data_IF_995124095035
#
_entry.id   IF_995124095035
#
_cell.length_a   1.000
_cell.length_b   1.000
_cell.length_c   1.000
_cell.angle_alpha   90.00
_cell.angle_beta   90.00
_cell.angle_gamma   90.00
#
_symmetry.space_group_name_H-M   'P 1'
#
loop_
_entity.id
_entity.type
_entity.pdbx_description
1 polymer ?
#
# COMPACT_ATOMS: atom_id res chain seq x y z
N UNK A 1 -14.26 37.65 20.81
CA UNK A 1 -14.25 36.79 19.84
C UNK A 1 -14.08 36.44 18.76
N UNK A 2 -13.10 35.37 18.70
CA UNK A 2 -12.39 34.79 17.45
C UNK A 2 -12.88 34.22 16.72
N UNK A 3 -12.96 34.26 15.91
CA UNK A 3 -13.71 33.20 14.76
C UNK A 3 -12.12 32.19 13.91
N UNK A 4 -12.60 31.03 14.28
CA UNK A 4 -12.00 30.18 13.41
C UNK A 4 -12.31 29.73 12.22
N UNK A 5 -11.26 29.85 11.33
CA UNK A 5 -11.61 29.35 9.79
C UNK A 5 -11.25 28.40 9.34
N UNK A 6 -12.06 27.32 9.74
CA UNK A 6 -12.55 26.08 9.37
C UNK A 6 -12.25 26.00 7.77
N UNK A 7 -11.63 25.37 7.17
CA UNK A 7 -11.71 24.63 5.57
C UNK A 7 -11.98 24.00 5.59
N UNK A 8 -13.83 24.02 4.89
CA UNK A 8 -14.02 22.70 4.71
C UNK A 8 -13.40 22.26 3.29
N UNK A 9 -12.74 21.12 3.80
CA UNK A 9 -12.15 19.94 2.33
C UNK A 9 -13.19 19.17 1.69
N UNK A 10 -13.83 18.76 0.73
CA UNK A 10 -14.85 17.79 0.35
C UNK A 10 -14.42 17.17 -0.13
N UNK A 11 -15.34 16.16 0.73
CA UNK A 11 -15.02 14.69 0.08
C UNK A 11 -15.64 14.31 -0.91
N UNK A 12 -15.09 13.33 -2.23
CA UNK A 12 -15.69 13.19 -3.16
C UNK A 12 -15.54 11.58 -2.73
N UNK A 13 -16.88 11.23 -2.55
CA UNK A 13 -16.91 9.78 -2.24
C UNK A 13 -17.81 9.09 -3.45
N UNK A 14 -16.94 8.17 -4.27
CA UNK A 14 -17.45 7.53 -5.09
C UNK A 14 -18.54 6.12 -4.97
N UNK A 15 -19.71 6.39 -5.28
CA UNK A 15 -20.98 5.66 -5.23
C UNK A 15 -21.11 4.84 -6.37
N UNK A 16 -21.06 3.49 -6.96
CA UNK A 16 -21.50 2.85 -8.12
C UNK A 16 -22.84 2.68 -8.17
N UNK A 17 -23.62 3.37 -8.93
CA UNK A 17 -25.19 2.81 -8.46
C UNK A 17 -25.37 2.29 -9.94
N UNK A 18 -25.71 0.82 -9.19
CA UNK A 18 -25.83 -0.63 -10.32
C UNK A 18 -27.00 -0.44 -10.92
N UNK A 19 -27.07 -0.55 -12.51
CA UNK A 19 -27.56 -0.18 -13.02
C UNK A 19 -28.99 -1.84 -13.16
N UNK A 20 -30.26 -1.63 -13.26
CA UNK A 20 -31.35 -1.83 -13.19
C UNK A 20 -31.57 -2.73 -14.22
N UNK A 21 -31.66 -4.22 -14.05
CA UNK A 21 -31.57 -5.34 -14.59
C UNK A 21 -32.69 -5.80 -15.45
N UNK A 22 -33.96 -5.90 -16.29
CA UNK A 22 -34.75 -5.71 -16.37
C UNK A 22 -36.09 -7.22 -16.14
N UNK A 23 -36.58 -6.85 -15.69
CA UNK A 23 -37.71 -8.23 -15.15
C UNK A 23 -38.14 -8.94 -16.92
N UNK A 24 -37.36 -10.37 -16.62
CA UNK A 24 -38.37 -11.05 -18.34
C UNK A 24 -38.70 -12.66 -16.93
N UNK A 25 -39.43 -12.36 -17.45
CA UNK A 25 -40.88 -13.72 -16.65
C UNK A 25 -40.23 -15.23 -16.88
N UNK A 26 -40.91 -15.59 -15.07
CA UNK A 26 -40.78 -17.18 -14.98
C UNK A 26 -41.93 -18.05 -15.83
N UNK A 27 -41.80 -18.65 -16.52
CA UNK A 27 -42.42 -19.99 -16.55
C UNK A 27 -41.83 -21.18 -15.61
N UNK A 28 -42.74 -22.39 -15.10
CA UNK A 28 -42.58 -23.12 -14.01
C UNK A 28 -42.30 -24.63 -15.08
N UNK A 29 -41.79 -25.45 -14.79
CA UNK A 29 -41.95 -26.56 -14.71
C UNK A 29 -40.70 -27.80 -15.19
N UNK A 30 -39.21 -28.33 -15.22
CA UNK A 30 -39.84 -29.74 -13.85
C UNK A 30 -38.69 -29.73 -13.43
N UNK A 31 -38.76 -29.96 -12.50
CA UNK A 31 -38.05 -30.47 -11.38
C UNK A 31 -37.25 -32.44 -11.72
N UNK A 32 -36.08 -31.89 -11.54
CA UNK A 32 -35.39 -33.37 -10.75
C UNK A 32 -33.67 -33.12 -10.61
N UNK A 33 -33.48 -33.72 -9.32
CA UNK A 33 -32.34 -33.46 -8.74
C UNK A 33 -30.90 -33.53 -8.86
N UNK A 34 -30.00 -33.00 -8.83
CA UNK A 34 -28.61 -32.60 -8.79
C UNK A 34 -28.15 -31.43 -7.91
N UNK A 35 -28.10 -32.18 -6.04
CA UNK A 35 -27.53 -30.69 -5.62
C UNK A 35 -26.18 -30.37 -5.97
N UNK A 36 -25.98 -28.87 -5.52
CA UNK A 36 -24.94 -28.03 -5.91
C UNK A 36 -24.56 -27.99 -3.59
N UNK A 37 -23.35 -28.42 -4.19
CA UNK A 37 -21.99 -28.27 -3.03
C UNK A 37 -22.81 -26.65 -2.32
N UNK A 38 -23.48 -26.85 -0.52
CA UNK A 38 -23.53 -25.83 -0.53
C UNK A 38 -22.60 -24.61 -0.01
N UNK A 39 -22.87 -23.77 -0.78
CA UNK A 39 -22.06 -22.02 -0.33
C UNK A 39 -20.93 -21.70 0.19
N UNK A 40 -19.99 -21.80 0.23
CA UNK A 40 -19.15 -20.76 0.78
C UNK A 40 -20.10 -19.01 1.37
N UNK A 41 -20.89 -19.07 2.14
CA UNK A 41 -21.67 -17.68 2.74
C UNK A 41 -21.41 -18.26 4.18
N UNK A 42 -20.76 -18.01 5.16
CA UNK A 42 -20.93 -17.38 6.10
C UNK A 42 -20.16 -15.89 5.75
N UNK A 43 -21.01 -14.72 6.05
CA UNK A 43 -20.97 -13.51 5.95
C UNK A 43 -20.49 -13.06 7.80
N UNK A 44 -18.69 -13.83 7.80
CA UNK A 44 -18.19 -13.48 9.22
C UNK A 44 -18.66 -11.61 9.60
N UNK A 45 -19.26 -10.51 10.01
CA UNK A 45 -19.46 -9.94 10.03
C UNK A 45 -18.11 -8.93 10.49
N UNK A 46 -18.20 -7.94 9.21
CA UNK A 46 -16.71 -7.67 8.67
C UNK A 46 -16.60 -6.57 9.90
N UNK A 47 -15.24 -6.66 10.19
CA UNK A 47 -14.47 -5.55 11.42
C UNK A 47 -14.28 -4.47 10.77
N UNK A 48 -13.88 -4.09 9.15
CA UNK A 48 -12.90 -3.73 8.66
C UNK A 48 -14.41 -2.87 7.43
N UNK A 49 -14.25 -1.72 7.20
CA UNK A 49 -14.84 -1.02 6.32
C UNK A 49 -14.20 -0.54 5.09
N UNK A 50 -13.31 -0.58 5.01
CA UNK A 50 -12.54 0.75 4.02
C UNK A 50 -10.59 0.19 3.96
N UNK A 51 -10.07 0.27 2.89
CA UNK A 51 -8.95 0.20 2.27
C UNK A 51 -8.29 1.98 2.47
N UNK A 52 -7.55 2.39 3.31
CA UNK A 52 -7.13 3.55 2.84
C UNK A 52 -5.17 3.22 2.33
N UNK A 53 -4.84 3.81 0.98
CA UNK A 53 -4.05 3.50 0.72
C UNK A 53 -3.10 5.46 0.83
N UNK A 54 -1.87 5.04 1.31
CA UNK A 54 -0.90 6.41 1.80
C UNK A 54 0.38 6.15 0.49
N UNK A 55 0.10 7.18 -0.48
CA UNK A 55 1.51 7.25 -1.43
C UNK A 55 2.59 7.56 -1.05
N UNK A 56 4.14 7.50 -1.62
CA UNK A 56 5.07 8.10 -0.90
C UNK A 56 5.06 9.33 -0.32
N UNK A 57 4.54 10.25 -1.22
CA UNK A 57 4.60 11.47 -1.75
C UNK A 57 3.61 12.09 0.37
N UNK A 58 2.81 11.24 0.31
CA UNK A 58 2.12 11.51 1.72
C UNK A 58 2.14 11.09 3.00
N UNK A 59 3.83 10.27 2.77
CA UNK A 59 4.36 9.74 3.70
C UNK A 59 5.77 10.54 3.39
N UNK A 60 6.04 11.33 2.86
CA UNK A 60 7.39 11.70 3.09
C UNK A 60 7.93 12.57 3.94
N UNK A 61 7.55 12.51 5.22
CA UNK A 61 7.84 13.64 6.54
C UNK A 61 7.43 13.26 7.21
N UNK A 62 7.94 13.53 8.50
CA UNK A 62 6.91 13.65 9.98
C UNK A 62 5.08 14.22 9.94
N UNK A 63 5.40 15.65 9.48
CA UNK A 63 4.26 16.33 9.11
C UNK A 63 3.22 15.69 8.45
N UNK A 64 4.16 14.94 7.07
CA UNK A 64 2.77 14.47 6.34
C UNK A 64 2.15 12.96 6.93
N UNK A 65 3.09 12.56 7.80
CA UNK A 65 2.50 11.43 8.67
C UNK A 65 1.90 11.19 9.45
N UNK A 66 2.33 13.07 10.48
CA UNK A 66 0.85 13.50 11.67
C UNK A 66 -0.46 13.69 10.58
N UNK A 67 -0.41 14.00 9.54
CA UNK A 67 -1.55 14.72 8.67
C UNK A 67 -2.41 13.19 8.13
N UNK A 68 -1.52 12.14 7.31
CA UNK A 68 -2.20 10.97 7.33
C UNK A 68 -3.06 10.12 8.51
N UNK A 69 -2.07 10.26 9.72
CA UNK A 69 -3.29 9.93 10.82
C UNK A 69 -4.01 10.65 11.64
N UNK A 70 -4.44 11.86 11.53
CA UNK A 70 -5.40 12.86 11.39
C UNK A 70 -6.58 12.23 10.21
N UNK A 71 -6.26 12.11 9.15
CA UNK A 71 -7.32 11.68 8.26
C UNK A 71 -7.98 10.63 8.13
N UNK A 72 -6.79 9.25 8.85
CA UNK A 72 -7.62 8.40 9.98
C UNK A 72 -8.18 8.64 11.09
N UNK A 73 -8.00 9.46 11.88
CA UNK A 73 -9.03 10.06 12.65
C UNK A 73 -10.35 10.41 12.56
N UNK A 74 -10.31 11.35 11.37
CA UNK A 74 -11.54 12.08 10.66
C UNK A 74 -12.59 10.90 10.43
N UNK A 75 -12.73 9.93 10.31
CA UNK A 75 -13.60 8.87 10.27
C UNK A 75 -13.65 7.79 11.59
N UNK A 76 -13.76 8.09 12.54
CA UNK A 76 -14.01 6.99 13.69
C UNK A 76 -14.86 5.99 13.70
N UNK A 77 -15.88 6.35 12.61
CA UNK A 77 -16.82 4.92 12.68
C UNK A 77 -16.18 4.38 11.71
N UNK A 78 -15.13 4.68 10.76
CA UNK A 78 -14.58 3.72 9.77
C UNK A 78 -13.46 2.87 10.48
N UNK A 79 -13.15 1.13 9.84
CA UNK A 79 -12.22 0.19 10.53
C UNK A 79 -11.33 0.28 9.67
N UNK A 80 -10.37 1.16 9.11
CA UNK A 80 -9.93 1.01 7.93
C UNK A 80 -8.19 -0.44 7.92
N UNK A 81 -8.01 -0.98 6.54
CA UNK A 81 -7.13 -1.56 6.51
C UNK A 81 -5.93 -0.52 6.30
N UNK A 82 -5.32 0.00 6.09
CA UNK A 82 -4.11 1.09 5.85
C UNK A 82 -2.84 0.78 5.02
N UNK A 83 -3.00 1.38 3.81
CA UNK A 83 -1.57 0.44 2.87
C UNK A 83 -0.66 1.53 3.00
N UNK A 84 0.51 1.62 2.80
CA UNK A 84 2.05 3.02 2.91
C UNK A 84 2.50 2.14 2.29
N UNK A 85 3.03 3.34 1.06
CA UNK A 85 4.46 2.98 0.88
C UNK A 85 5.41 3.43 1.18
N UNK A 86 6.72 3.33 0.41
CA UNK A 86 8.03 3.58 0.76
C UNK A 86 7.69 5.93 1.24
N UNK A 87 8.46 5.80 2.15
CA UNK A 87 8.69 7.44 1.71
C UNK A 87 9.59 8.07 0.97
N UNK A 88 9.18 9.32 0.37
CA UNK A 88 9.50 9.91 -0.85
C UNK A 88 9.89 9.06 -1.26
N UNK A 89 11.45 9.64 -2.00
CA UNK A 89 11.77 8.98 -3.25
C UNK A 89 13.09 7.37 -2.58
N UNK A 90 12.34 7.02 -1.23
CA UNK A 90 13.65 6.08 -0.82
C UNK A 90 13.80 4.78 -1.98
N UNK A 91 12.41 4.51 -2.65
CA UNK A 91 12.43 3.06 -3.46
C UNK A 91 13.78 3.76 -4.60
N UNK A 92 13.74 4.71 -5.20
CA UNK A 92 14.51 5.16 -5.88
C UNK A 92 15.95 5.16 -5.54
N UNK A 93 16.44 5.63 -4.28
CA UNK A 93 17.28 5.73 -3.54
C UNK A 93 18.17 4.29 -3.36
N UNK A 94 17.35 3.34 -3.03
CA UNK A 94 17.61 2.18 -2.58
C UNK A 94 18.12 1.35 -4.09
N UNK A 95 17.25 1.74 -4.87
CA UNK A 95 17.94 0.79 -6.65
C UNK A 95 19.42 1.56 -6.58
N UNK A 96 19.32 2.72 -6.50
CA UNK A 96 20.70 4.10 -6.86
C UNK A 96 21.73 3.56 -5.99
N UNK A 97 21.50 2.97 -5.03
CA UNK A 97 22.40 2.43 -3.71
C UNK A 97 22.87 1.16 -4.05
N UNK A 98 22.09 0.13 -4.76
CA UNK A 98 21.89 -1.43 -5.12
C UNK A 98 23.43 -0.94 -6.34
N UNK A 99 22.93 -0.48 -7.38
CA UNK A 99 23.91 0.04 -8.74
C UNK A 99 24.90 0.25 -8.43
N UNK A 100 25.11 1.55 -7.20
CA UNK A 100 26.56 1.94 -6.60
C UNK A 100 27.00 0.70 -5.74
N UNK A 101 26.37 -0.16 -5.27
CA UNK A 101 27.07 -0.79 -4.48
C UNK A 101 27.74 -1.94 -5.27
N UNK A 102 27.30 -1.93 -6.32
CA UNK A 102 27.75 -2.78 -7.28
C UNK A 102 29.50 -2.70 -7.90
N UNK A 103 29.52 -1.69 -7.98
CA UNK A 103 30.71 -0.90 -8.14
C UNK A 103 31.33 -0.96 -7.74
N UNK A 104 31.41 -0.25 -6.26
CA UNK A 104 32.02 0.26 -5.21
C UNK A 104 32.73 -1.06 -4.32
N UNK A 105 34.11 -0.69 -3.79
CA UNK A 105 34.48 -1.89 -2.21
C UNK A 105 33.62 -1.94 -1.38
N UNK A 106 33.69 -2.99 -0.85
CA UNK A 106 32.95 -3.47 0.11
C UNK A 106 32.96 -2.72 1.17
N UNK A 107 34.48 -1.88 1.91
CA UNK A 107 34.58 -1.15 2.96
C UNK A 107 33.81 0.36 2.65
N UNK A 108 33.35 0.56 1.34
CA UNK A 108 33.06 1.95 1.11
C UNK A 108 31.38 1.73 0.66
N UNK A 109 31.01 0.65 1.17
CA UNK A 109 29.34 1.25 1.60
C UNK A 109 28.96 1.56 2.19
N UNK A 110 29.47 1.94 3.60
CA UNK A 110 28.96 2.88 4.42
C UNK A 110 29.11 4.73 3.77
N UNK A 111 29.89 4.44 2.89
CA UNK A 111 29.70 6.00 1.95
C UNK A 111 29.37 6.10 1.22
N UNK A 112 28.16 5.19 0.38
CA UNK A 112 27.39 5.24 -0.16
C UNK A 112 26.07 6.42 0.07
N UNK A 113 26.12 7.91 -0.63
CA UNK A 113 25.12 8.91 -0.68
C UNK A 113 23.85 8.44 -0.54
N UNK A 114 23.23 7.96 -1.10
CA UNK A 114 21.92 7.34 -1.18
C UNK A 114 21.83 6.25 -0.04
N UNK A 115 22.41 5.56 0.64
CA UNK A 115 22.63 4.86 1.81
C UNK A 115 22.26 6.26 3.23
N UNK A 116 23.05 6.93 3.25
CA UNK A 116 23.12 8.20 3.89
C UNK A 116 21.92 8.91 4.17
N UNK A 117 21.11 9.64 3.15
CA UNK A 117 19.88 10.13 2.28
C UNK A 117 19.00 9.08 2.90
N UNK A 118 18.51 7.68 3.25
CA UNK A 118 18.04 6.60 3.78
C UNK A 118 17.96 7.00 5.01
N UNK A 119 18.87 6.92 5.92
CA UNK A 119 19.30 6.80 7.14
C UNK A 119 18.70 8.18 7.37
N UNK A 120 19.43 9.31 7.51
CA UNK A 120 18.61 10.46 7.49
C UNK A 120 17.62 10.53 7.37
N UNK A 121 16.37 10.46 6.40
CA UNK A 121 15.25 10.48 6.29
C UNK A 121 14.51 9.65 7.08
N UNK A 122 15.11 8.82 7.72
CA UNK A 122 13.86 7.62 8.42
C UNK A 122 14.15 8.25 9.75
N UNK A 123 15.49 8.03 10.16
CA UNK A 123 15.42 8.89 11.29
C UNK A 123 15.41 10.14 11.85
N UNK A 124 15.71 10.82 11.36
CA UNK A 124 14.99 12.18 11.51
C UNK A 124 13.07 12.58 11.77
N UNK A 125 12.52 11.59 10.40
CA UNK A 125 11.31 11.57 10.97
C UNK A 125 10.87 10.47 12.38
N UNK A 126 11.77 9.45 12.41
CA UNK A 126 11.00 9.00 13.94
C UNK A 126 11.49 10.05 14.96
N UNK A 127 12.96 10.51 14.82
CA UNK A 127 13.34 12.06 16.06
C UNK A 127 11.77 12.79 16.28
N UNK A 128 11.76 13.37 15.15
CA UNK A 128 10.78 14.35 14.97
C UNK A 128 9.22 13.89 15.03
N UNK A 129 8.90 12.64 15.01
CA UNK A 129 7.44 12.10 15.65
C UNK A 129 7.66 11.41 16.96
N UNK A 130 9.05 11.78 17.61
CA UNK A 130 9.71 11.54 19.07
C UNK A 130 9.55 9.79 19.32
N UNK A 131 9.92 9.34 18.45
CA UNK A 131 9.17 7.69 18.22
C UNK A 131 10.87 6.97 18.65
N UNK A 132 10.90 5.94 19.14
CA UNK A 132 12.22 5.17 19.51
C UNK A 132 13.05 4.17 18.14
N UNK A 133 14.28 4.80 17.60
CA UNK A 133 14.94 4.53 16.57
C UNK A 133 15.09 2.74 16.43
N UNK A 134 15.37 2.14 18.01
CA UNK A 134 15.04 0.86 17.65
C UNK A 134 14.07 0.10 16.64
N UNK A 135 13.06 1.15 16.63
CA UNK A 135 11.90 0.84 15.56
C UNK A 135 12.75 0.00 13.97
N UNK A 136 13.66 1.12 13.86
CA UNK A 136 13.96 0.41 12.45
C UNK A 136 15.33 -0.02 12.34
N UNK A 137 16.14 -0.06 13.57
CA UNK A 137 17.40 -0.37 13.68
C UNK A 137 18.30 -1.59 13.28
N UNK A 138 17.26 -2.64 13.32
CA UNK A 138 17.61 -3.65 12.58
C UNK A 138 17.35 -3.73 11.11
N UNK A 139 16.19 -3.15 10.15
CA UNK A 139 16.40 -2.83 9.15
C UNK A 139 17.46 -2.08 8.04
N UNK A 140 17.78 -1.45 8.97
CA UNK A 140 19.04 -0.16 8.30
C UNK A 140 20.34 -0.96 8.54
N UNK A 141 20.72 -1.90 9.76
CA UNK A 141 21.46 -3.26 9.87
C UNK A 141 21.50 -3.92 8.52
N UNK A 142 20.41 -4.65 8.26
CA UNK A 142 20.16 -5.43 6.99
C UNK A 142 20.58 -5.16 6.12
N UNK A 143 20.00 -3.45 5.54
CA UNK A 143 20.33 -3.40 4.18
C UNK A 143 21.33 -3.01 4.22
N UNK A 144 22.31 -2.77 5.43
CA UNK A 144 23.73 -2.26 4.47
C UNK A 144 24.52 -3.34 4.17
N UNK A 145 24.21 -4.52 5.42
CA UNK A 145 25.11 -5.85 5.16
C UNK A 145 24.43 -6.49 3.96
N UNK A 146 23.48 -6.33 3.16
CA UNK A 146 22.47 -6.18 2.14
C UNK A 146 23.52 -6.06 1.20
N UNK A 147 23.77 -4.54 1.30
CA UNK A 147 24.48 -3.55 -0.01
C UNK A 147 26.08 -3.84 0.42
N UNK A 148 26.98 -4.80 1.35
CA UNK A 148 28.13 -5.14 1.41
C UNK A 148 28.15 -6.38 0.71
N UNK A 149 26.88 -7.32 1.02
CA UNK A 149 27.20 -8.86 0.17
C UNK A 149 27.18 -8.41 -1.63
N UNK A 150 26.43 -6.86 -2.14
CA UNK A 150 26.19 -6.88 -3.41
C UNK A 150 27.57 -6.26 -4.00
N UNK A 151 27.98 -5.19 -2.91
CA UNK A 151 29.59 -4.99 -3.11
C UNK A 151 30.69 -6.07 -3.55
N UNK A 152 30.54 -6.89 -2.92
CA UNK A 152 31.65 -8.47 -2.40
C UNK A 152 31.40 -8.81 -3.70
N UNK A 153 30.38 -9.45 -4.03
CA UNK A 153 29.62 -10.44 -5.12
C UNK A 153 29.42 -9.55 -6.15
N UNK A 154 29.69 -8.06 -6.46
CA UNK A 154 29.67 -7.50 -7.77
C UNK A 154 28.44 -8.07 -8.79
N UNK A 155 27.44 -8.16 -8.06
CA UNK A 155 26.31 -8.94 -8.66
C UNK A 155 24.95 -8.28 -7.97
N UNK A 156 23.93 -7.69 -9.06
CA UNK A 156 22.78 -7.41 -8.25
C UNK A 156 22.17 -8.24 -9.22
N UNK A 157 21.09 -9.39 -8.65
CA UNK A 157 20.33 -10.09 -9.19
C UNK A 157 18.62 -9.29 -8.98
N UNK A 158 17.15 -9.94 -10.03
CA UNK A 158 16.19 -9.42 -9.87
C UNK A 158 15.79 -9.76 -8.34
N UNK A 159 15.79 -10.66 -8.08
CA UNK A 159 15.41 -11.34 -6.78
C UNK A 159 16.04 -10.68 -5.46
N UNK A 160 17.36 -10.37 -5.79
CA UNK A 160 18.21 -8.86 -4.83
C UNK A 160 17.17 -7.45 -4.62
N UNK A 161 17.01 -7.63 -6.04
CA UNK A 161 16.73 -5.77 -6.42
C UNK A 161 15.35 -5.70 -5.85
N UNK A 162 14.53 -7.08 -5.65
CA UNK A 162 13.22 -7.14 -4.99
C UNK A 162 13.05 -6.80 -3.02
N UNK A 163 14.02 -7.83 -2.85
CA UNK A 163 14.66 -7.80 -1.15
C UNK A 163 15.02 -6.04 -1.26
N UNK A 164 15.82 -5.74 -1.39
CA UNK A 164 16.94 -3.91 -1.75
C UNK A 164 15.20 -3.68 -1.63
N UNK A 165 15.11 -3.37 -2.75
CA UNK A 165 13.29 -2.40 -2.49
C UNK A 165 12.06 -2.37 -1.12
N UNK A 166 12.40 -3.82 -0.89
CA UNK A 166 11.44 -3.75 0.13
C UNK A 166 11.69 -3.16 1.48
N UNK A 167 13.15 -3.01 1.90
CA UNK A 167 13.15 -1.74 2.72
C UNK A 167 12.44 -1.18 2.83
N UNK A 168 12.04 -0.14 2.00
CA UNK A 168 11.27 1.10 1.70
C UNK A 168 10.18 1.04 2.10
N UNK A 169 9.47 0.31 2.34
CA UNK A 169 7.84 0.00 2.73
C UNK A 169 7.93 -0.82 4.16
N UNK A 170 8.97 -1.63 4.29
CA UNK A 170 9.24 -2.11 5.44
C UNK A 170 9.39 -1.17 6.71
N UNK A 171 9.94 0.00 6.40
CA UNK A 171 10.20 1.06 7.13
C UNK A 171 9.39 1.98 7.82
N UNK A 172 9.01 2.52 6.52
CA UNK A 172 7.59 3.57 6.32
C UNK A 172 6.45 3.09 7.07
N UNK A 173 6.16 1.59 7.18
CA UNK A 173 5.02 0.96 7.81
C UNK A 173 5.27 0.70 9.10
N UNK A 174 6.63 0.75 9.76
CA UNK A 174 6.23 0.49 11.18
C UNK A 174 6.63 1.77 11.91
N UNK A 175 7.37 2.79 11.06
CA UNK A 175 7.67 3.85 11.49
C UNK A 175 5.79 4.63 11.94
N UNK A 176 5.44 4.82 10.60
CA UNK A 176 4.31 4.76 10.58
C UNK A 176 2.50 4.20 12.11
N UNK A 177 3.23 2.62 11.76
CA UNK A 177 2.08 2.03 12.67
C UNK A 177 2.73 2.05 14.27
N UNK A 178 3.86 2.77 14.69
CA UNK A 178 4.41 2.92 15.72
C UNK A 178 3.83 4.44 16.38
N UNK A 179 3.69 5.57 15.55
CA UNK A 179 3.56 6.73 15.31
C UNK A 179 1.94 7.08 16.15
N UNK A 180 1.21 5.87 14.97
CA UNK A 180 -0.28 5.49 15.06
C UNK A 180 -0.11 5.35 17.24
N UNK A 181 0.10 4.32 17.25
CA UNK A 181 0.30 3.58 18.60
C UNK A 181 0.87 4.84 19.91
N UNK A 182 1.72 5.48 19.55
CA UNK A 182 1.79 6.72 20.26
C UNK A 182 1.02 7.71 20.64
N UNK A 183 0.22 7.92 19.38
CA UNK A 183 -0.92 9.24 19.81
C UNK A 183 -2.40 8.48 20.24
N UNK A 184 -2.57 6.87 20.91
CA UNK A 184 -3.32 6.00 20.89
C UNK A 184 -4.29 5.27 20.40
N UNK A 185 -3.69 4.92 18.78
CA UNK A 185 -4.45 4.25 17.90
C UNK A 185 -4.01 3.16 17.71
N UNK A 186 -4.45 1.90 18.57
CA UNK A 186 -4.45 0.92 18.65
C UNK A 186 -3.64 0.16 16.65
N UNK A 187 -2.57 0.19 16.58
CA UNK A 187 -2.18 -0.25 14.81
C UNK A 187 -1.52 -1.16 14.79
N UNK A 188 -1.46 -2.43 14.13
CA UNK A 188 -0.40 -3.50 14.51
C UNK A 188 0.19 -3.11 12.09
N UNK A 189 1.87 -3.62 12.47
CA UNK A 189 2.51 -3.35 11.27
C UNK A 189 2.25 -4.83 10.55
N UNK A 190 2.37 -4.60 9.31
CA UNK A 190 2.30 -6.09 8.52
C UNK A 190 3.28 -5.73 7.19
N UNK A 191 3.99 -7.12 7.23
CA UNK A 191 4.38 -7.39 5.80
C UNK A 191 3.61 -8.14 4.65
N UNK A 192 3.46 -7.46 4.09
CA UNK A 192 2.41 -8.38 2.78
C UNK A 192 2.67 -9.74 2.56
N UNK A 193 4.09 -10.02 2.22
CA UNK A 193 4.74 -10.95 2.45
C UNK A 193 4.63 -12.47 3.20
N UNK A 194 4.34 -11.85 4.49
CA UNK A 194 4.10 -12.58 5.23
C UNK A 194 2.39 -13.14 5.74
N UNK A 195 1.79 -11.98 5.48
CA UNK A 195 0.43 -12.08 5.21
C UNK A 195 -0.34 -12.74 4.51
N UNK A 196 -0.02 -13.15 3.59
CA UNK A 196 -0.54 -13.88 2.47
C UNK A 196 -0.76 -13.64 1.26
N UNK A 197 0.00 -12.34 0.99
CA UNK A 197 0.20 -11.89 -0.89
C UNK A 197 0.93 -12.86 -1.08
N UNK A 198 0.90 -13.91 -2.29
CA UNK A 198 1.62 -14.98 -2.82
C UNK A 198 1.47 -14.34 -4.47
N UNK A 199 2.91 -14.74 -4.93
CA UNK A 199 3.26 -13.95 -6.36
C UNK A 199 3.66 -15.13 -7.02
N UNK A 200 3.58 -15.10 -8.15
CA UNK A 200 4.66 -15.60 -9.25
C UNK A 200 6.25 -14.86 -8.52
N UNK A 201 7.41 -15.96 -9.40
CA UNK A 201 8.31 -15.56 -8.83
C UNK A 201 9.28 -14.68 -10.14
N UNK A 202 8.28 -14.12 -10.18
CA UNK A 202 8.64 -13.64 -11.84
C UNK A 202 9.29 -11.89 -11.09
N UNK A 203 10.71 -12.04 -10.48
CA UNK A 203 10.81 -10.72 -9.95
C UNK A 203 10.59 -9.35 -10.31
N UNK A 204 10.80 -8.29 -9.76
CA UNK A 204 9.92 -6.79 -10.34
C UNK A 204 9.24 -6.60 -10.92
N UNK A 205 7.98 -7.82 -11.48
CA UNK A 205 7.16 -7.75 -11.83
C UNK A 205 6.22 -8.85 -11.76
N UNK A 206 5.93 -9.00 -10.13
CA UNK A 206 5.21 -10.89 -10.16
C UNK A 206 3.77 -10.49 -10.17
N UNK A 207 3.25 -11.61 -10.84
CA UNK A 207 2.18 -11.79 -10.40
C UNK A 207 1.11 -12.03 -9.22
N UNK A 208 0.43 -11.40 -9.02
CA UNK A 208 -0.61 -11.79 -7.55
C UNK A 208 -1.49 -13.06 -8.59
N UNK A 209 -1.11 -14.14 -7.20
CA UNK A 209 -2.20 -15.68 -7.21
C UNK A 209 -3.45 -15.70 -6.13
N UNK A 210 -4.24 -16.20 -7.45
CA UNK A 210 -5.67 -16.39 -6.77
C UNK A 210 -5.53 -17.05 -5.11
N UNK A 211 -4.75 -17.83 -4.61
CA UNK A 211 -4.52 -18.08 -3.44
C UNK A 211 -4.49 -16.91 -2.23
N UNK A 212 -3.97 -15.58 -2.39
CA UNK A 212 -4.09 -14.63 -1.80
C UNK A 212 -5.29 -13.99 -1.33
N UNK A 213 -6.09 -13.60 -1.95
CA UNK A 213 -7.44 -13.69 -1.28
C UNK A 213 -7.48 -14.18 -0.62
N UNK A 214 -8.39 -15.45 -0.08
CA UNK A 214 -8.25 -16.63 0.91
C UNK A 214 -7.26 -16.06 2.38
N UNK A 215 -5.95 -16.39 1.76
CA UNK A 215 -5.20 -15.85 2.63
C UNK A 215 -5.01 -14.98 3.48
N UNK A 216 -4.96 -13.76 2.76
CA UNK A 216 -4.62 -12.25 3.28
C UNK A 216 -6.50 -12.06 4.20
N UNK A 217 -7.74 -12.04 3.95
CA UNK A 217 -8.57 -12.27 4.53
C UNK A 217 -8.72 -13.10 5.88
N UNK A 218 -8.18 -14.44 6.01
CA UNK A 218 -7.81 -15.14 6.98
C UNK A 218 -7.24 -14.66 7.74
N UNK A 219 -6.21 -14.06 7.66
CA UNK A 219 -5.20 -13.35 8.21
C UNK A 219 -5.49 -12.63 9.13
N UNK A 220 -5.84 -11.24 8.25
CA UNK A 220 -6.51 -9.99 9.12
C UNK A 220 -7.76 -9.94 9.58
N UNK A 221 -8.66 -10.97 9.01
CA UNK A 221 -9.82 -11.17 10.27
C UNK A 221 -9.79 -12.20 12.01
N UNK A 222 -8.75 -13.00 11.50
CA UNK A 222 -8.11 -13.67 12.63
C UNK A 222 -7.31 -12.94 13.38
N UNK A 223 -6.94 -12.01 13.23
CA UNK A 223 -5.97 -11.07 13.80
C UNK A 223 -6.94 -9.96 14.32
N UNK A 224 -7.68 -9.61 13.72
CA UNK A 224 -9.17 -8.78 14.10
C UNK A 224 -9.23 -9.46 15.42
N UNK A 225 -10.02 -10.53 15.54
CA UNK A 225 -10.83 -11.13 15.98
C UNK A 225 -10.06 -11.19 17.33
N UNK A 226 -8.99 -11.68 17.35
CA UNK A 226 -8.11 -11.87 18.45
C UNK A 226 -7.68 -10.66 19.24
N UNK A 227 -6.88 -9.73 18.51
CA UNK A 227 -6.90 -8.19 19.28
C UNK A 227 -6.64 -7.46 18.38
N UNK A 228 -8.10 -6.46 18.46
CA UNK A 228 -8.59 -5.09 17.37
C UNK A 228 -7.07 -4.39 17.32
N UNK A 229 -7.00 -4.04 15.90
CA UNK A 229 -6.11 -3.05 16.26
C UNK A 229 -6.15 -2.75 14.08
N UNK A 230 -5.64 -1.51 14.19
CA UNK A 230 -5.70 -1.15 12.54
C UNK A 230 -4.47 -1.99 11.44
N UNK A 231 -4.84 -2.38 10.85
CA UNK A 231 -3.46 -2.93 9.93
C UNK A 231 -2.94 -1.59 9.28
N UNK A 232 -1.53 -2.01 9.46
CA UNK A 232 -0.59 -1.26 8.31
C UNK A 232 0.15 -1.70 7.74
N UNK A 233 -0.08 -2.08 6.49
CA UNK A 233 0.12 -3.11 5.86
C UNK A 233 1.00 -2.19 4.47
N UNK A 234 2.68 -3.34 4.19
CA UNK A 234 3.30 -2.54 2.78
C UNK A 234 2.38 -2.84 2.08
N UNK A 235 2.89 -1.90 1.33
CA UNK A 235 2.04 -2.01 -0.19
C UNK A 235 3.62 -3.13 -1.48
N UNK A 236 3.05 -2.92 -2.57
CA UNK A 236 4.35 -3.24 -3.95
C UNK A 236 4.94 -4.63 -3.52
N UNK A 237 4.31 -4.96 -2.30
CA UNK A 237 5.23 -6.42 -1.73
C UNK A 237 4.43 -7.89 -1.79
N UNK A 238 5.35 -9.09 -2.12
CA UNK A 238 4.08 -10.32 -2.17
C UNK A 238 5.55 -11.13 -2.03
N UNK A 239 4.96 -12.85 -1.85
CA UNK A 239 5.73 -13.71 -1.76
C UNK A 239 5.45 -14.67 -2.46
N UNK A 240 6.64 -14.64 -3.47
CA UNK A 240 7.09 -15.36 -4.57
C UNK A 240 7.05 -17.29 -4.29
N UNK A 241 5.68 -17.54 -4.88
CA UNK A 241 5.49 -19.18 -4.40
C UNK A 241 6.31 -20.42 -4.89
N UNK A 242 7.51 -20.21 -5.34
CA UNK A 242 8.64 -21.51 -5.34
C UNK A 242 9.64 -20.95 -4.27
N UNK A 243 9.78 -19.44 -4.54
CA UNK A 243 11.09 -19.30 -3.81
C UNK A 243 11.05 -19.47 -2.32
N UNK A 244 9.81 -18.93 -2.11
CA UNK A 244 9.37 -17.80 -0.76
C UNK A 244 10.20 -16.56 -0.45
N UNK A 245 10.56 -16.10 -1.61
CA UNK A 245 11.82 -14.60 -1.32
C UNK A 245 10.38 -13.38 -1.48
N UNK A 246 11.09 -12.49 -1.18
CA UNK A 246 10.16 -11.21 -1.39
C UNK A 246 10.30 -10.94 -2.96
N UNK A 247 9.11 -10.42 -3.52
CA UNK A 247 9.08 -10.15 -4.59
C UNK A 247 7.91 -8.70 -4.90
N UNK A 248 8.63 -8.14 -5.96
CA UNK A 248 7.51 -6.72 -6.18
C UNK A 248 6.34 -7.06 -7.31
N UNK A 249 5.36 -5.92 -6.91
CA UNK A 249 4.53 -6.02 -7.93
C UNK A 249 4.36 -4.93 -9.39
N UNK A 250 5.51 -4.94 -9.29
CA UNK A 250 5.53 -4.18 -10.70
C UNK A 250 5.09 -2.53 -9.94
N UNK A 251 5.25 -1.49 -11.66
CA UNK A 251 4.51 -0.41 -11.17
C UNK A 251 2.92 0.04 -10.66
N UNK A 252 3.01 0.46 -9.70
CA UNK A 252 1.34 1.09 -9.33
C UNK A 252 1.36 0.34 -8.14
N UNK A 253 2.41 -0.89 -7.52
CA UNK A 253 2.15 -2.22 -6.81
C UNK A 253 1.63 -1.64 -5.42
N UNK A 254 1.59 -0.27 -4.83
CA UNK A 254 1.18 -0.61 -3.89
C UNK A 254 -0.42 -0.31 -4.00
N UNK A 255 -0.88 0.71 -5.08
CA UNK A 255 -2.53 0.63 -5.58
C UNK A 255 -3.11 -1.02 -5.26
N UNK A 256 -2.20 -1.70 -6.11
CA UNK A 256 -2.33 -2.64 -6.51
C UNK A 256 -2.93 -3.91 -5.24
N UNK A 257 -1.68 -3.52 -4.01
CA UNK A 257 -1.79 -3.81 -2.83
C UNK A 257 -3.20 -3.62 -2.14
N UNK A 258 -3.30 -2.52 -2.09
CA UNK A 258 -4.76 -1.95 -1.68
C UNK A 258 -6.03 -2.60 -2.24
N UNK A 259 -5.97 -2.74 -3.95
CA UNK A 259 -7.01 -3.57 -4.53
C UNK A 259 -7.39 -4.71 -4.34
N UNK A 260 -5.90 -5.60 -3.93
CA UNK A 260 -6.30 -7.07 -3.39
C UNK A 260 -6.78 -6.88 -2.06
N UNK A 261 -6.32 -6.15 -1.21
CA UNK A 261 -7.36 -6.18 0.08
C UNK A 261 -8.87 -6.35 0.37
N UNK A 262 -8.83 -5.15 -0.57
CA UNK A 262 -9.88 -4.62 -0.88
C UNK A 262 -11.11 -5.76 -1.32
N UNK A 263 -10.76 -6.37 -2.53
CA UNK A 263 -11.26 -7.58 -3.04
C UNK A 263 -11.28 -9.00 -1.98
N UNK A 264 -9.88 -9.07 -1.56
CA UNK A 264 -9.87 -10.02 -0.08
C UNK A 264 -10.81 -10.04 1.08
N UNK A 265 -10.85 -8.92 1.11
CA UNK A 265 -11.82 -8.64 2.68
C UNK A 265 -13.51 -8.12 2.13
N UNK A 266 -13.65 -8.00 0.76
CA UNK A 266 -15.16 -8.10 0.35
C UNK A 266 -15.75 -6.37 0.67
N UNK A 267 -14.94 -5.29 0.44
CA UNK A 267 -14.74 -4.07 1.01
C UNK A 267 -15.24 -3.63 0.28
N UNK A 268 -16.32 -2.57 1.15
CA UNK A 268 -17.13 -1.36 -0.31
C UNK A 268 -16.65 -0.19 -1.11
N UNK A 269 -15.33 -0.22 -0.46
CA UNK A 269 -14.28 0.86 -1.35
C UNK A 269 -13.20 1.06 -0.96
N UNK A 270 -12.41 1.19 -1.66
CA UNK A 270 -10.94 1.51 -1.65
C UNK A 270 -10.21 3.30 -1.78
N UNK A 271 -9.59 3.76 -0.93
CA UNK A 271 -9.56 5.42 -0.92
C UNK A 271 -8.15 5.42 -0.95
N UNK A 272 -7.44 6.12 -2.40
CA UNK A 272 -6.57 6.27 -2.40
C UNK A 272 -6.29 8.01 -2.25
N UNK A 273 -5.23 8.25 -1.15
CA UNK A 273 -4.88 9.33 -0.45
C UNK A 273 -3.72 9.99 -1.59
N UNK A 274 -3.96 11.09 -1.89
CA UNK A 274 -2.89 12.25 -2.63
C UNK A 274 -2.75 13.38 -2.55
N UNK A 275 -2.13 13.64 -2.43
CA UNK A 275 -1.70 15.81 -2.29
C UNK A 275 -2.32 16.50 -3.28
N UNK A 276 -3.41 15.52 -3.75
CA UNK A 276 -4.05 16.81 -4.96
C UNK A 276 -5.45 16.11 -4.73
N UNK A 277 -6.02 16.87 -4.97
CA UNK A 277 -8.11 17.31 -4.68
C UNK A 277 -8.61 16.27 -5.74
N UNK A 278 -7.86 14.83 -6.32
CA UNK A 278 -8.50 13.94 -6.52
C UNK A 278 -8.04 13.47 -8.46
N UNK A 279 -8.37 13.13 -9.36
CA UNK A 279 -8.20 13.07 -10.58
C UNK A 279 -8.83 14.35 -11.46
N UNK A 280 -7.88 14.57 -12.45
CA UNK A 280 -7.78 16.08 -13.17
C UNK A 280 -7.43 15.62 -14.55
N UNK A 281 -8.57 16.01 -15.34
CA UNK A 281 -8.48 16.16 -16.66
C UNK A 281 -7.28 16.45 -17.67
N UNK A 282 -6.57 17.57 -16.89
CA UNK A 282 -5.70 17.77 -17.37
C UNK A 282 -4.48 17.60 -16.36
N UNK A 283 -2.90 18.08 -16.63
CA UNK A 283 -1.70 17.88 -15.79
C UNK A 283 -2.09 19.47 -14.87
N UNK A 284 -2.15 19.32 -13.49
CA UNK A 284 -1.94 19.91 -12.53
C UNK A 284 -0.89 21.43 -12.52
N UNK A 285 0.38 21.04 -12.54
CA UNK A 285 1.11 21.72 -13.03
C UNK A 285 1.22 23.05 -14.09
N UNK A 286 0.71 22.54 -15.04
CA UNK A 286 0.07 23.27 -16.29
C UNK A 286 -0.87 24.33 -16.40
N UNK A 287 -1.66 23.95 -15.72
CA UNK A 287 -3.03 24.84 -15.95
C UNK A 287 -3.44 24.93 -14.06
N UNK A 288 -3.01 26.54 -14.13
CA UNK A 288 -4.05 26.93 -12.91
C UNK A 288 -5.44 27.00 -12.64
N UNK A 289 -6.13 26.32 -13.14
CA UNK A 289 -8.08 26.66 -13.03
C UNK A 289 -8.50 25.05 -13.85
N UNK A 290 -8.15 23.82 -12.81
CA UNK A 290 -8.45 22.94 -13.16
C UNK A 290 -9.48 22.36 -12.36
N UNK A 291 -10.60 21.86 -12.76
CA UNK A 291 -11.76 21.49 -12.01
C UNK A 291 -11.26 19.79 -12.19
N UNK A 292 -11.82 19.41 -10.84
CA UNK A 292 -11.51 17.69 -10.82
C UNK A 292 -12.11 16.97 -11.32
N UNK A 293 -12.22 15.75 -11.96
CA UNK A 293 -13.20 14.97 -12.50
C UNK A 293 -13.94 14.54 -11.46
N UNK A 294 -15.55 15.00 -11.37
CA UNK A 294 -15.93 13.98 -9.89
C UNK A 294 -16.33 12.30 -9.97
N UNK A 295 -16.22 12.13 -11.31
CA UNK A 295 -16.66 10.45 -11.61
C UNK A 295 -16.02 10.25 -12.67
N UNK A 296 -15.10 8.91 -12.56
CA UNK A 296 -14.28 8.12 -13.95
C UNK A 296 -14.78 7.12 -14.11
N UNK A 297 -15.03 6.44 -15.07
CA UNK A 297 -15.19 5.00 -15.15
C UNK A 297 -13.88 4.48 -15.08
N UNK A 298 -13.70 3.18 -15.03
CA UNK A 298 -12.76 2.42 -14.63
C UNK A 298 -11.63 2.44 -16.04
N UNK A 299 -11.95 2.36 -17.39
CA UNK A 299 -11.66 2.85 -18.80
C UNK A 299 -10.96 3.49 -18.47
N UNK A 300 -11.73 5.00 -18.31
CA UNK A 300 -11.33 6.14 -18.32
C UNK A 300 -10.29 6.88 -17.45
N UNK A 301 -10.18 6.07 -16.02
CA UNK A 301 -9.40 5.84 -15.25
C UNK A 301 -7.61 4.96 -16.07
N UNK A 302 -8.13 4.02 -16.14
CA UNK A 302 -7.19 3.27 -17.09
C UNK A 302 -6.23 3.87 -18.33
N UNK A 303 -6.82 4.32 -18.52
CA UNK A 303 -6.38 5.42 -19.58
C UNK A 303 -5.95 6.39 -19.42
N UNK A 304 -5.71 7.44 -18.54
CA UNK A 304 -5.71 8.48 -18.00
C UNK A 304 -4.55 8.08 -17.53
N UNK A 305 -4.41 6.86 -16.79
CA UNK A 305 -3.20 6.52 -15.95
C UNK A 305 -1.99 5.97 -16.85
N UNK A 306 -2.67 5.69 -17.81
CA UNK A 306 -1.34 4.86 -19.13
C UNK A 306 -0.63 5.96 -19.37
N UNK A 307 -1.30 7.26 -19.71
CA UNK A 307 -0.78 8.53 -20.49
C UNK A 307 -0.05 9.94 -19.73
N UNK A 308 0.56 8.77 -18.20
CA UNK A 308 1.33 9.62 -17.40
C UNK A 308 0.21 10.72 -16.98
N UNK A 309 -0.86 10.98 -16.70
CA UNK A 309 -1.27 11.57 -15.49
C UNK A 309 -0.47 10.90 -14.15
N UNK A 310 0.19 11.16 -13.31
CA UNK A 310 0.31 10.48 -12.25
C UNK A 310 -0.85 9.86 -11.41
N UNK A 311 -1.24 9.43 -11.62
CA UNK A 311 -2.80 9.02 -10.64
C UNK A 311 -3.25 7.57 -11.45
N UNK A 312 -2.90 6.28 -10.75
CA UNK A 312 -3.83 5.70 -10.35
C UNK A 312 -3.84 4.13 -11.03
N UNK A 313 -3.28 3.50 -10.69
CA UNK A 313 -3.30 1.78 -11.58
C UNK A 313 -4.77 1.84 -10.74
N UNK A 314 -5.94 1.34 -11.85
CA UNK A 314 -6.86 0.55 -11.43
C UNK A 314 -6.85 -0.89 -12.30
N UNK A 315 -6.82 -2.32 -11.24
CA UNK A 315 -6.59 -3.74 -11.67
C UNK A 315 -8.18 -3.75 -12.30
N UNK A 316 -8.32 -4.34 -13.81
CA UNK A 316 -9.75 -4.95 -13.89
C UNK A 316 -10.00 -5.84 -12.40
N UNK A 317 -11.60 -5.92 -12.74
CA UNK A 317 -12.01 -6.80 -11.96
C UNK A 317 -13.11 -6.60 -10.59
#
# INVERSE_FOLDING_TARGET
>A
MRASSCKNTRLVAVRCQGETVAQVKAEKHDATALAPARGYQEKAATGFTVVMKFGGSSVASAQLMRDAAERILNFPDEKPVVVVSAMAETTDNLLLAGEKAVSCGAPQVSEIHELSVIKELHLGTIDDLGLDRFIISDLLYQLEQLLKGIAMMKELTPRTRDYLVSFGECMSTRIFAAYLNKIGMKARQYDAFDIGFITTDDFTNADILEVTYPNVAKRLHGDWMDYPAIPIVTGFLGKGTKSGAVTTLGRGGSDLTAVTIGKALGLREMQVWKDVDGMFTYVPNIYANLTPAPYLTSDESAELAYFRAQVCFVAPY
#
